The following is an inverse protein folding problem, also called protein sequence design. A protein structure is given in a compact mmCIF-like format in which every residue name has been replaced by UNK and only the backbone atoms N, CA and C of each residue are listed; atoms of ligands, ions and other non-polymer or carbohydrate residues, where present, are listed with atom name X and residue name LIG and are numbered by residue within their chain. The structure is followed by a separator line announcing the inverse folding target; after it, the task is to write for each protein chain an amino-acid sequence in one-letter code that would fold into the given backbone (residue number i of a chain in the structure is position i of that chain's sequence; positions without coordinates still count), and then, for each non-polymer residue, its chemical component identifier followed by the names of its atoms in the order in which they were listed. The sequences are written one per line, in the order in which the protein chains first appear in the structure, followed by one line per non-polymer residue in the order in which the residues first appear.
data_IF_073076592392
#
_entry.id   IF_073076592392
#
_cell.length_a   1.000
_cell.length_b   1.000
_cell.length_c   1.000
_cell.angle_alpha   90.00
_cell.angle_beta   90.00
_cell.angle_gamma   90.00
#
_symmetry.space_group_name_H-M   'P 1'
#
loop_
_entity.id
_entity.type
_entity.pdbx_description
1 polymer ?
#
# COMPACT_ATOMS: atom_id res chain seq x y z
N UNK A 1 3.19 25.47 -10.80
CA UNK A 1 3.11 24.00 -10.74
C UNK A 1 1.62 23.28 -10.91
N UNK A 2 1.49 22.77 -11.65
CA UNK A 2 -0.05 22.08 -12.01
C UNK A 2 -0.45 21.71 -10.62
N UNK A 3 -1.35 22.17 -10.01
CA UNK A 3 -2.01 21.56 -8.66
C UNK A 3 -3.25 20.45 -8.76
N UNK A 4 -3.78 20.93 -10.00
CA UNK A 4 -4.82 19.55 -10.32
C UNK A 4 -4.75 17.93 -9.87
N UNK A 5 -3.25 17.50 -10.26
CA UNK A 5 -3.23 15.93 -9.47
C UNK A 5 -3.69 16.04 -8.14
N UNK A 6 -3.43 16.43 -7.61
CA UNK A 6 -2.92 16.35 -5.86
C UNK A 6 -3.58 17.02 -5.21
N UNK A 7 -4.61 16.32 -4.79
CA UNK A 7 -5.70 16.80 -3.41
C UNK A 7 -4.82 16.01 -2.06
N UNK A 8 -4.44 16.90 -1.37
CA UNK A 8 -3.69 17.23 -0.02
C UNK A 8 -4.81 17.04 0.95
N UNK A 9 -4.44 16.05 2.14
CA UNK A 9 -5.43 16.08 3.58
C UNK A 9 -3.97 16.26 4.27
N UNK A 10 -5.16 16.71 5.50
CA UNK A 10 -4.66 16.82 6.83
C UNK A 10 -4.78 15.42 7.45
N UNK A 11 -4.05 14.84 8.25
CA UNK A 11 -4.58 13.62 9.11
C UNK A 11 -4.43 14.30 10.38
N UNK A 12 -5.26 13.68 11.33
CA UNK A 12 -5.91 14.12 13.05
C UNK A 12 -4.38 14.02 13.37
N UNK A 13 -2.94 13.62 13.31
CA UNK A 13 -1.85 13.80 13.41
C UNK A 13 -1.00 14.97 13.15
N UNK A 14 -1.59 15.82 12.34
CA UNK A 14 -0.99 16.97 12.09
C UNK A 14 0.18 16.41 10.77
N UNK A 15 0.07 15.51 10.43
CA UNK A 15 0.98 14.99 9.50
C UNK A 15 -0.19 15.45 8.06
N UNK A 16 0.51 15.75 6.58
CA UNK A 16 0.01 16.08 5.70
C UNK A 16 0.21 14.85 4.33
N UNK A 17 -0.87 14.55 3.81
CA UNK A 17 -0.43 13.19 2.84
C UNK A 17 -1.42 13.35 2.15
N UNK A 18 -1.36 12.83 0.51
CA UNK A 18 -2.26 12.93 -0.83
C UNK A 18 -3.86 11.56 -0.23
N UNK A 19 -4.70 12.30 -0.98
CA UNK A 19 -5.70 11.46 -0.99
C UNK A 19 -5.84 10.14 -2.60
N UNK A 20 -5.84 9.10 -1.84
CA UNK A 20 -6.34 8.27 -3.04
C UNK A 20 -7.32 8.65 -4.18
N UNK A 21 -7.00 8.47 -5.50
CA UNK A 21 -7.82 9.20 -6.44
C UNK A 21 -8.75 8.43 -6.77
N UNK A 22 -9.13 7.23 -6.48
CA UNK A 22 -9.79 6.51 -6.86
C UNK A 22 -11.19 6.24 -5.66
N UNK A 23 -10.69 5.69 -4.21
CA UNK A 23 -11.65 6.19 -3.33
C UNK A 23 -11.65 7.55 -2.23
N UNK A 24 -10.70 7.95 -2.60
CA UNK A 24 -10.46 9.49 -1.80
C UNK A 24 -10.43 9.10 -0.64
N UNK A 25 -9.57 7.89 -0.07
CA UNK A 25 -9.38 7.72 1.12
C UNK A 25 -8.09 8.63 1.51
N UNK A 26 -7.86 9.14 2.74
CA UNK A 26 -6.85 9.97 3.07
C UNK A 26 -5.42 9.12 3.71
N UNK A 27 -4.07 9.25 2.64
CA UNK A 27 -3.21 8.51 3.10
C UNK A 27 -2.14 9.62 3.84
N UNK A 28 -0.82 8.64 4.05
CA UNK A 28 0.15 9.33 4.78
C UNK A 28 1.57 9.25 3.31
N UNK A 29 2.20 10.10 3.40
CA UNK A 29 3.22 9.99 2.17
C UNK A 29 4.24 8.71 2.08
N UNK A 30 3.95 8.18 2.99
CA UNK A 30 4.88 6.47 3.47
C UNK A 30 3.83 5.44 2.78
N UNK A 31 2.09 5.38 3.23
CA UNK A 31 1.45 4.62 2.09
C UNK A 31 1.05 4.85 0.68
N UNK A 32 1.35 5.82 0.37
CA UNK A 32 0.60 6.04 -0.98
C UNK A 32 1.47 5.88 -2.19
N UNK A 33 0.84 4.78 -2.73
CA UNK A 33 1.79 4.49 -4.14
C UNK A 33 1.15 5.43 -5.26
N UNK A 34 2.45 5.45 -5.89
CA UNK A 34 2.08 6.88 -7.02
C UNK A 34 2.17 5.88 -8.59
N UNK A 35 1.18 5.97 -9.54
CA UNK A 35 1.00 5.99 -10.76
C UNK A 35 0.80 6.83 -11.44
N UNK A 36 1.84 7.24 -12.69
CA UNK A 36 2.13 8.73 -13.01
C UNK A 36 2.57 9.50 -12.29
N UNK A 37 1.37 10.50 -12.49
CA UNK A 37 0.73 12.05 -11.38
C UNK A 37 -0.10 11.75 -10.26
N UNK A 38 -0.61 10.66 -10.26
CA UNK A 38 -1.79 10.57 -9.20
C UNK A 38 -1.17 9.02 -7.90
N UNK A 39 -1.91 9.45 -7.22
CA UNK A 39 -1.29 8.78 -5.68
C UNK A 39 -2.61 7.71 -5.27
N UNK A 40 -2.75 6.76 -5.09
CA UNK A 40 -3.49 5.22 -4.71
C UNK A 40 -3.06 4.58 -3.35
N UNK A 41 -4.11 4.15 -2.73
CA UNK A 41 -4.03 3.46 -1.85
C UNK A 41 -4.18 2.16 -2.03
N UNK A 42 -2.87 0.96 -1.57
CA UNK A 42 -2.51 -0.11 -1.43
C UNK A 42 -3.56 -0.93 -2.41
N UNK A 43 -4.69 -0.94 -2.16
CA UNK A 43 -5.93 -2.39 -1.98
C UNK A 43 -5.88 -1.60 -4.32
N UNK A 44 -6.12 -0.26 -4.42
CA UNK A 44 -6.78 0.43 -5.71
C UNK A 44 -5.14 0.24 -6.63
N UNK A 45 -4.26 0.33 -6.06
CA UNK A 45 -3.26 -0.23 -6.55
C UNK A 45 -2.46 -1.20 -7.16
N UNK A 46 -3.09 -2.62 -6.51
CA UNK A 46 -3.16 -3.91 -6.92
C UNK A 46 -4.04 -4.18 -8.15
N UNK A 47 -5.11 -3.49 -7.42
CA UNK A 47 -6.59 -3.60 -8.80
C UNK A 47 -6.18 -3.08 -10.11
N UNK A 48 -5.08 -1.89 -10.25
CA UNK A 48 -4.76 -1.06 -11.57
C UNK A 48 -3.63 -1.50 -12.13
N UNK A 49 -2.48 -2.24 -11.07
CA UNK A 49 -1.38 -2.61 -12.07
C UNK A 49 -1.46 -4.29 -11.65
N UNK A 50 -2.12 -4.84 -11.22
CA UNK A 50 -2.07 -6.18 -11.34
C UNK A 50 -0.94 -6.91 -10.49
N UNK A 51 -0.26 -5.91 -9.52
CA UNK A 51 0.41 -6.11 -8.91
C UNK A 51 0.85 -7.31 -7.62
N UNK A 52 1.37 -8.50 -7.89
CA UNK A 52 1.32 -9.47 -6.73
C UNK A 52 2.56 -9.74 -6.02
N UNK A 53 2.74 -9.89 -4.90
CA UNK A 53 4.21 -10.86 -4.03
C UNK A 53 4.88 -11.11 -4.66
N UNK A 54 5.84 -11.00 -5.24
CA UNK A 54 7.37 -11.17 -5.03
C UNK A 54 7.76 -12.72 -4.61
N UNK A 55 7.42 -12.69 -3.32
CA UNK A 55 7.10 -13.98 -2.33
C UNK A 55 6.55 -15.08 -2.49
N UNK A 56 7.21 -16.62 -2.92
CA UNK A 56 5.95 -17.16 -2.86
C UNK A 56 5.67 -17.81 -1.30
N UNK A 57 4.38 -17.87 -0.52
CA UNK A 57 4.05 -18.43 0.48
C UNK A 57 4.71 -20.07 0.80
N UNK A 58 5.82 -20.43 1.26
CA UNK A 58 6.09 -21.58 1.50
C UNK A 58 5.41 -22.80 2.07
N UNK A 59 4.68 -23.52 1.71
CA UNK A 59 4.02 -24.62 2.82
C UNK A 59 5.12 -25.54 3.22
N UNK A 60 5.23 -24.83 4.74
CA UNK A 60 6.00 -26.01 5.64
C UNK A 60 4.58 -27.17 6.23
N UNK A 61 5.11 -28.52 5.43
CA UNK A 61 4.36 -29.42 6.30
C UNK A 61 4.33 -29.70 8.09
N UNK A 62 5.88 -28.91 8.53
CA UNK A 62 6.19 -28.94 9.64
C UNK A 62 6.56 -27.32 10.29
N UNK A 63 6.33 -27.14 11.25
CA UNK A 63 7.56 -25.96 11.78
C UNK A 63 8.17 -26.29 12.45
N UNK A 64 9.38 -25.47 11.99
CA UNK A 64 10.57 -26.04 12.30
C UNK A 64 11.41 -26.65 13.85
N UNK A 65 10.01 -25.95 14.83
CA UNK A 65 10.92 -26.45 15.89
C UNK A 65 10.00 -27.66 15.88
N UNK A 66 9.16 -28.34 15.51
CA UNK A 66 8.67 -29.75 15.63
C UNK A 66 9.58 -31.16 15.76
N UNK A 67 10.57 -30.72 14.85
CA UNK A 67 11.58 -31.97 14.44
C UNK A 67 12.37 -32.60 15.74
N UNK A 68 12.76 -31.59 16.82
CA UNK A 68 13.53 -31.79 18.23
C UNK A 68 13.03 -32.70 19.22
N UNK A 69 12.20 -33.16 19.21
CA UNK A 69 10.93 -33.35 20.75
C UNK A 69 10.71 -35.10 20.49
N UNK A 70 11.66 -35.79 19.82
CA UNK A 70 11.83 -37.33 19.97
C UNK A 70 13.30 -37.59 20.69
#
# INVERSE_FOLDING_TARGET
MPHENIELAQAPNGELGPRCKQCGIRLTFGNAMVIDKNYFCWDCYVELTGAESATTVGEAEQRFWMAESN
#
